data_IF_002224219114
#
_entry.id   IF_002224219114
#
_cell.length_a   1.000
_cell.length_b   1.000
_cell.length_c   1.000
_cell.angle_alpha   90.00
_cell.angle_beta   90.00
_cell.angle_gamma   90.00
#
_symmetry.space_group_name_H-M   'P 1'
#
loop_
_entity.id
_entity.type
_entity.pdbx_description
1 polymer ?
#
# COMPACT_ATOMS: atom_id res chain seq x y z
N UNK A 1 -16.61 6.47 14.07
CA UNK A 1 -15.59 5.06 13.86
C UNK A 1 -15.42 4.44 12.55
N UNK A 2 -14.55 4.89 11.56
CA UNK A 2 -14.35 4.42 10.16
C UNK A 2 -15.16 2.92 10.08
N UNK A 3 -15.49 2.05 9.47
CA UNK A 3 -16.34 1.28 8.99
C UNK A 3 -15.84 0.54 7.71
N UNK A 4 -16.01 -0.87 7.41
CA UNK A 4 -15.57 -1.24 6.58
C UNK A 4 -16.91 -2.14 6.21
N UNK A 5 -17.50 -2.31 4.68
CA UNK A 5 -18.57 -2.86 4.30
C UNK A 5 -18.56 -4.00 2.95
N UNK A 6 -18.80 -4.76 3.25
CA UNK A 6 -19.07 -5.45 1.68
C UNK A 6 -19.61 -4.60 0.52
N UNK A 7 -18.81 -5.09 -0.48
CA UNK A 7 -19.47 -4.41 -1.94
C UNK A 7 -20.37 -5.16 -2.06
N UNK A 8 -20.89 -5.85 -1.43
CA UNK A 8 -22.30 -6.84 -1.95
C UNK A 8 -23.21 -6.08 -1.10
N UNK A 9 -23.37 -6.00 0.58
CA UNK A 9 -24.00 -5.76 1.51
C UNK A 9 -23.70 -4.56 2.26
N UNK A 10 -24.27 -3.47 2.30
CA UNK A 10 -23.79 -2.35 3.25
C UNK A 10 -24.40 -3.36 5.09
N UNK A 11 -24.70 -4.00 5.02
CA UNK A 11 -25.56 -4.60 6.56
C UNK A 11 -24.68 -5.29 7.07
N UNK A 12 -23.61 -6.08 6.21
CA UNK A 12 -22.12 -6.46 6.64
C UNK A 12 -21.25 -5.32 6.59
N UNK A 13 -20.51 -4.87 8.11
CA UNK A 13 -19.77 -3.75 8.64
C UNK A 13 -19.03 -4.58 9.59
N UNK A 14 -17.41 -4.12 9.31
CA UNK A 14 -16.37 -4.44 10.24
C UNK A 14 -15.71 -3.44 10.22
N UNK A 15 -14.60 -3.74 11.34
CA UNK A 15 -13.64 -2.86 11.79
C UNK A 15 -11.98 -2.88 10.73
N UNK A 16 -11.07 -2.26 10.46
CA UNK A 16 -10.31 -2.49 9.92
C UNK A 16 -9.71 -3.90 10.14
N UNK A 17 -9.18 -4.05 11.61
CA UNK A 17 -8.74 -5.28 11.98
C UNK A 17 -9.33 -6.42 11.36
N UNK A 18 -10.95 -6.06 11.95
CA UNK A 18 -11.87 -7.85 11.18
C UNK A 18 -12.06 -7.99 9.89
N UNK A 19 -11.80 -6.98 9.26
CA UNK A 19 -12.00 -6.77 7.72
C UNK A 19 -10.33 -7.14 7.16
N UNK A 20 -9.16 -7.18 8.06
CA UNK A 20 -8.16 -7.86 7.25
C UNK A 20 -8.02 -9.06 7.76
N UNK A 21 -8.66 -9.19 9.10
CA UNK A 21 -8.46 -10.72 9.48
C UNK A 21 -9.83 -11.95 8.83
N UNK A 22 -10.86 -11.37 8.08
CA UNK A 22 -11.96 -12.18 7.52
C UNK A 22 -11.18 -12.07 6.19
N UNK A 23 -10.59 -11.50 5.60
CA UNK A 23 -9.97 -10.92 4.19
C UNK A 23 -11.27 -10.89 2.92
N UNK A 24 -12.27 -12.08 2.71
CA UNK A 24 -13.35 -11.75 2.01
C UNK A 24 -14.60 -11.70 3.23
N UNK A 25 -15.81 -10.65 2.49
CA UNK A 25 -16.67 -10.91 3.48
C UNK A 25 -18.07 -12.08 3.36
N UNK A 26 -18.38 -12.74 4.71
CA UNK A 26 -19.68 -13.75 4.20
C UNK A 26 -20.51 -13.94 3.08
N UNK A 27 -20.57 -13.25 2.18
CA UNK A 27 -21.52 -12.57 1.31
C UNK A 27 -20.86 -12.69 -0.31
N UNK A 28 -19.11 -13.45 0.25
CA UNK A 28 -18.32 -12.89 -0.57
C UNK A 28 -18.01 -12.09 -1.48
N UNK A 29 -18.60 -10.93 -0.86
CA UNK A 29 -17.77 -9.25 -1.57
C UNK A 29 -16.49 -9.34 -0.97
N UNK A 30 -15.67 -8.16 -1.24
CA UNK A 30 -14.56 -7.37 -0.85
C UNK A 30 -15.03 -6.00 0.20
N UNK A 31 -14.62 -6.37 1.33
CA UNK A 31 -14.32 -4.66 2.05
C UNK A 31 -14.00 -3.59 1.73
N UNK A 32 -14.73 -2.45 1.65
CA UNK A 32 -14.72 -1.33 1.23
C UNK A 32 -14.86 -0.21 2.70
N UNK A 33 -14.04 0.64 2.62
CA UNK A 33 -13.90 1.73 3.91
C UNK A 33 -14.85 2.67 3.35
N UNK A 34 -16.19 3.40 4.54
CA UNK A 34 -17.09 4.32 4.05
C UNK A 34 -16.63 5.47 3.92
N UNK A 35 -15.45 5.75 4.43
CA UNK A 35 -14.64 7.07 4.14
C UNK A 35 -14.05 7.55 2.98
N UNK A 36 -13.65 5.99 2.06
CA UNK A 36 -13.05 6.05 1.11
C UNK A 36 -13.12 7.20 0.31
N UNK A 37 -12.31 8.78 -0.30
CA UNK A 37 -12.61 8.80 -1.11
C UNK A 37 -13.16 10.42 -0.02
N UNK A 38 -13.64 10.48 0.82
CA UNK A 38 -13.75 11.50 1.67
C UNK A 38 -12.87 12.47 2.54
N UNK A 39 -11.95 11.17 2.88
CA UNK A 39 -10.55 11.72 3.68
C UNK A 39 -9.49 11.79 2.62
N UNK A 40 -8.49 13.13 2.70
CA UNK A 40 -7.72 13.44 1.39
C UNK A 40 -6.28 13.57 2.61
N UNK A 41 -5.56 13.28 1.62
CA UNK A 41 -3.78 13.68 1.78
C UNK A 41 -3.64 14.40 0.87
N UNK A 42 -2.75 15.22 1.74
CA UNK A 42 -2.38 16.74 0.56
C UNK A 42 -1.46 16.21 -0.04
N UNK A 43 -1.10 15.72 -1.41
CA UNK A 43 0.23 15.45 -1.90
C UNK A 43 1.49 16.33 -1.75
N UNK A 44 0.99 17.01 -1.28
CA UNK A 44 1.79 18.28 -0.84
C UNK A 44 3.18 18.11 0.13
N UNK A 45 1.90 17.37 1.49
CA UNK A 45 2.65 17.30 2.69
C UNK A 45 3.55 16.25 2.52
N UNK A 46 3.40 14.94 1.19
CA UNK A 46 4.35 14.00 1.01
C UNK A 46 5.30 13.94 0.54
N UNK A 47 5.44 14.95 -0.05
CA UNK A 47 6.46 15.04 -1.38
C UNK A 47 7.89 15.02 -0.95
N UNK A 48 8.02 15.56 0.83
CA UNK A 48 9.22 15.47 1.01
C UNK A 48 9.61 14.20 2.27
N UNK A 49 8.63 13.21 2.50
CA UNK A 49 8.89 12.71 2.75
C UNK A 49 9.29 11.65 2.86
N UNK A 50 9.75 10.72 3.93
CA UNK A 50 10.04 8.96 3.46
C UNK A 50 9.19 8.02 2.90
N UNK A 51 9.32 7.15 2.22
CA UNK A 51 8.77 6.04 2.18
C UNK A 51 7.60 6.02 3.32
N UNK A 52 8.62 5.14 4.70
CA UNK A 52 8.20 5.20 5.55
C UNK A 52 7.20 6.20 6.23
N UNK A 53 7.24 7.36 6.59
CA UNK A 53 6.38 8.23 6.95
C UNK A 53 5.16 8.14 5.67
N UNK A 54 5.01 8.23 4.56
CA UNK A 54 4.03 8.62 3.67
C UNK A 54 3.29 6.77 3.91
N UNK A 55 4.12 5.41 3.92
CA UNK A 55 3.20 4.44 4.35
C UNK A 55 2.37 4.86 5.49
N UNK A 56 3.19 5.47 6.94
CA UNK A 56 2.38 5.54 7.88
C UNK A 56 0.90 6.12 7.97
N UNK A 57 1.20 7.36 7.33
CA UNK A 57 0.47 8.81 7.13
C UNK A 57 -0.98 7.27 6.66
N UNK A 58 -0.38 7.07 5.18
CA UNK A 58 -2.02 6.49 4.14
C UNK A 58 -2.30 5.34 5.55
N UNK A 59 -1.80 4.65 6.21
CA UNK A 59 -2.51 3.15 6.66
C UNK A 59 -2.73 3.30 7.99
N UNK A 60 -2.30 4.71 8.73
CA UNK A 60 -3.44 5.03 9.40
C UNK A 60 -4.89 6.20 9.01
N UNK A 61 -5.05 6.23 8.09
CA UNK A 61 -5.92 7.22 7.17
C UNK A 61 -6.88 5.38 7.24
N UNK A 62 -6.41 5.17 6.63
CA UNK A 62 -7.14 3.72 6.00
C UNK A 62 -7.33 2.84 7.43
N UNK A 63 -6.59 2.14 7.93
CA UNK A 63 -6.72 1.72 9.06
C UNK A 63 -6.64 2.28 10.56
N UNK A 64 -8.04 3.02 11.02
CA UNK A 64 -8.24 3.92 12.24
C UNK A 64 -8.07 3.13 13.66
N UNK A 65 -8.70 1.64 13.41
CA UNK A 65 -8.78 0.96 14.37
C UNK A 65 -7.46 0.50 14.89
N UNK A 66 -6.12 0.57 13.94
CA UNK A 66 -5.04 0.33 14.43
C UNK A 66 -4.14 1.68 15.32
N UNK A 67 -3.38 1.64 16.42
CA UNK A 67 -2.68 2.33 17.18
C UNK A 67 -1.49 2.83 15.95
N UNK A 68 -1.28 4.15 16.38
CA UNK A 68 0.31 5.17 15.70
C UNK A 68 1.05 3.87 16.13
N UNK A 69 1.72 3.21 17.09
CA UNK A 69 2.71 2.41 17.61
C UNK A 69 2.59 1.32 16.62
N UNK A 70 1.25 0.55 16.54
CA UNK A 70 1.21 -0.95 15.86
C UNK A 70 1.34 -0.66 14.30
N UNK A 71 1.08 0.83 13.80
CA UNK A 71 1.41 0.85 12.35
C UNK A 71 2.76 1.12 11.90
N UNK A 72 3.30 2.01 13.11
CA UNK A 72 4.70 2.16 12.82
C UNK A 72 5.96 1.17 12.69
N UNK A 73 5.40 0.24 13.69
CA UNK A 73 6.30 -1.35 14.04
C UNK A 73 6.00 -1.99 12.93
N UNK A 74 4.43 -2.09 12.19
CA UNK A 74 4.13 -2.61 11.13
C UNK A 74 5.28 -2.38 9.88
N UNK A 75 5.44 -1.14 9.47
CA UNK A 75 6.10 -0.45 8.75
C UNK A 75 7.52 -0.85 8.36
N UNK A 76 8.05 -0.47 10.10
CA UNK A 76 9.46 -0.80 10.02
C UNK A 76 9.55 -2.14 10.04
N UNK A 77 8.91 -3.06 10.26
CA UNK A 77 8.75 -4.88 10.11
C UNK A 77 9.11 -5.14 8.89
N UNK A 78 8.39 -4.54 8.08
CA UNK A 78 7.91 -4.77 6.68
C UNK A 78 8.95 -4.14 5.60
N UNK A 79 9.40 -3.00 6.20
CA UNK A 79 10.10 -2.56 4.58
C UNK A 79 11.74 -2.29 5.42
N UNK A 80 12.25 -2.38 6.55
CA UNK A 80 13.70 -2.44 7.07
C UNK A 80 14.41 -3.42 6.73
N UNK A 81 15.49 -3.61 5.55
CA UNK A 81 16.38 -4.48 5.78
C UNK A 81 15.45 -5.91 4.62
N UNK A 82 14.40 -5.75 4.26
CA UNK A 82 13.05 -6.84 3.69
C UNK A 82 13.63 -7.08 2.04
N UNK A 83 14.03 -5.22 1.44
CA UNK A 83 14.10 -4.53 0.44
C UNK A 83 15.71 -4.90 -0.05
N UNK A 84 16.08 -4.95 -1.61
CA UNK A 84 17.62 -4.53 -1.71
C UNK A 84 17.70 -3.58 -2.13
N UNK A 85 16.42 -2.54 -1.96
CA UNK A 85 17.27 -1.13 -2.30
C UNK A 85 16.91 -0.56 -0.78
N UNK A 86 17.56 0.59 -0.41
CA UNK A 86 17.01 1.37 0.70
C UNK A 86 15.79 2.48 0.79
N UNK A 87 15.28 2.37 -0.99
CA UNK A 87 14.11 3.00 -0.97
C UNK A 87 13.30 1.82 -1.50
N UNK A 88 12.33 1.33 -0.63
CA UNK A 88 11.62 0.65 -1.14
C UNK A 88 11.01 0.18 -2.50
N UNK A 89 10.56 1.35 -2.94
CA UNK A 89 10.19 1.52 -4.49
C UNK A 89 10.83 2.58 -5.36
N UNK A 90 12.22 2.79 -5.44
CA UNK A 90 13.01 3.56 -6.13
C UNK A 90 12.40 4.54 -7.29
N UNK A 91 12.40 5.80 -7.72
CA UNK A 91 11.99 6.22 -8.96
C UNK A 91 12.96 6.57 -9.95
N UNK A 92 13.03 6.10 -11.00
CA UNK A 92 14.47 6.34 -11.47
C UNK A 92 14.01 6.65 -13.02
N UNK A 93 14.56 8.03 -13.07
CA UNK A 93 14.78 8.66 -14.52
C UNK A 93 15.01 7.76 -15.71
N UNK A 94 14.25 6.88 -16.91
CA UNK A 94 15.00 6.21 -17.85
C UNK A 94 15.10 7.43 -18.84
N UNK A 95 14.93 8.58 -18.91
CA UNK A 95 15.18 9.47 -19.71
C UNK A 95 14.91 10.97 -19.73
N UNK A 96 16.08 11.71 -19.52
CA UNK A 96 16.57 12.62 -19.60
C UNK A 96 16.63 13.96 -20.76
N UNK A 97 15.48 14.58 -21.05
CA UNK A 97 16.25 15.51 -22.45
C UNK A 97 17.31 16.89 -21.79
N UNK A 98 18.73 16.27 -22.78
CA UNK A 98 19.85 16.89 -22.44
C UNK A 98 19.29 18.37 -22.53
N UNK A 99 19.73 19.52 -21.02
CA UNK A 99 19.60 20.69 -21.19
C UNK A 99 20.32 21.32 -22.36
N UNK A 100 19.27 21.80 -23.58
CA UNK A 100 19.92 22.17 -24.28
C UNK A 100 19.25 21.34 -26.14
N UNK A 101 18.56 20.52 -26.08
CA UNK A 101 17.77 19.91 -27.07
C UNK A 101 16.66 20.61 -27.01
N UNK A 102 16.46 22.09 -27.38
CA UNK A 102 15.16 22.66 -27.83
C UNK A 102 14.87 22.27 -29.14
N UNK A 103 14.18 21.40 -29.96
CA UNK A 103 13.72 21.37 -31.10
C UNK A 103 14.71 20.14 -31.85
N UNK A 104 14.07 18.97 -32.00
CA UNK A 104 14.85 18.26 -32.87
C UNK A 104 14.62 18.78 -34.23
N UNK A 105 16.44 18.39 -34.68
CA UNK A 105 16.67 18.40 -36.27
C UNK A 105 16.39 17.51 -36.36
N UNK A 106 15.39 16.41 -36.90
CA UNK A 106 15.20 15.08 -37.31
C UNK A 106 15.68 15.30 -38.64
N UNK A 107 16.35 14.89 -39.10
CA UNK A 107 17.25 14.59 -40.75
C UNK A 107 16.00 13.78 -41.64
N UNK A 108 15.01 14.66 -41.99
CA UNK A 108 14.20 13.58 -43.25
C UNK A 108 12.77 13.47 -43.19
N UNK A 109 12.63 14.87 -43.44
CA UNK A 109 11.01 14.84 -45.06
C UNK A 109 10.04 15.49 -44.07
N UNK A 110 9.33 16.40 -44.68
CA UNK A 110 7.94 17.20 -44.83
C UNK A 110 7.32 16.77 -44.22
N UNK A 111 7.09 16.96 -42.58
CA UNK A 111 5.57 17.55 -42.41
C UNK A 111 6.13 17.99 -40.74
N UNK A 112 5.51 19.10 -40.68
CA UNK A 112 5.67 19.70 -39.54
C UNK A 112 4.62 19.32 -38.48
N UNK A 113 4.76 18.05 -37.49
CA UNK A 113 4.35 18.26 -36.49
C UNK A 113 5.42 18.26 -35.39
N UNK A 114 4.82 19.51 -35.43
CA UNK A 114 5.59 20.43 -33.64
C UNK A 114 5.15 18.70 -32.45
N UNK A 115 6.03 18.18 -32.25
CA UNK A 115 6.27 17.21 -30.82
C UNK A 115 6.74 17.78 -30.13
N UNK A 116 5.38 18.57 -29.48
CA UNK A 116 5.71 19.53 -28.70
C UNK A 116 6.50 18.57 -27.30
N UNK A 117 7.30 19.20 -26.57
CA UNK A 117 8.03 18.94 -25.07
C UNK A 117 7.72 16.90 -24.91
N UNK A 118 8.70 16.25 -25.27
CA UNK A 118 9.01 14.81 -24.72
C UNK A 118 8.67 15.32 -23.09
N UNK A 119 7.39 14.90 -22.35
CA UNK A 119 7.59 15.13 -20.95
C UNK A 119 8.71 14.00 -20.02
N UNK A 120 10.02 14.20 -19.63
CA UNK A 120 10.43 13.02 -18.67
C UNK A 120 10.04 12.10 -18.46
N UNK A 121 10.22 10.67 -19.06
CA UNK A 121 10.01 9.66 -18.42
C UNK A 121 10.84 9.12 -17.40
N UNK A 122 9.99 8.88 -16.33
CA UNK A 122 10.53 7.29 -14.81
C UNK A 122 10.06 6.19 -15.07
N UNK A 123 10.94 5.44 -14.19
CA UNK A 123 10.20 4.17 -14.06
C UNK A 123 10.33 3.76 -12.62
N UNK A 124 9.52 3.06 -12.08
CA UNK A 124 8.90 3.01 -10.93
C UNK A 124 9.24 2.04 -10.25
N UNK A 125 10.34 1.27 -10.04
CA UNK A 125 10.91 0.05 -9.39
C UNK A 125 10.11 -0.94 -8.59
N UNK A 126 9.41 -1.88 -9.12
CA UNK A 126 8.65 -2.40 -7.93
C UNK A 126 9.43 -4.29 -7.49
N UNK A 127 11.08 -4.13 -7.98
CA UNK A 127 10.77 -5.67 -7.78
C UNK A 127 12.01 -5.80 -6.64
N UNK A 128 12.57 -5.19 -5.66
CA UNK A 128 13.26 -4.75 -4.71
C UNK A 128 13.17 -5.74 -3.80
N UNK A 129 11.93 -6.04 -3.37
CA UNK A 129 11.37 -7.27 -2.38
C UNK A 129 11.98 -8.57 -2.82
N UNK A 130 11.90 -9.32 -1.91
CA UNK A 130 12.50 -10.16 -1.87
C UNK A 130 12.00 -11.75 -2.47
N UNK A 131 11.45 -11.71 -3.05
CA UNK A 131 10.79 -12.37 -4.28
C UNK A 131 10.92 -11.58 -6.29
N UNK A 132 11.34 -10.61 -5.99
CA UNK A 132 11.16 -9.64 -6.93
C UNK A 132 9.78 -9.43 -7.32
N UNK A 133 8.90 -9.79 -6.61
CA UNK A 133 7.74 -9.36 -7.45
C UNK A 133 6.88 -8.05 -6.98
N UNK A 134 6.52 -7.26 -7.60
CA UNK A 134 5.67 -5.82 -7.25
C UNK A 134 4.73 -6.11 -6.03
N UNK A 135 4.10 -7.18 -5.70
CA UNK A 135 3.39 -8.29 -4.79
C UNK A 135 4.02 -7.62 -3.51
N UNK A 136 5.56 -7.64 -3.26
CA UNK A 136 6.16 -7.72 -2.01
C UNK A 136 6.20 -6.51 -0.84
N UNK A 137 5.71 -5.31 -1.62
CA UNK A 137 4.88 -4.31 -1.11
C UNK A 137 3.83 -4.49 -0.30
N UNK A 138 3.18 -5.22 -0.63
CA UNK A 138 2.40 -5.84 -0.26
C UNK A 138 1.94 -6.84 1.07
N UNK A 139 2.98 -7.74 0.59
CA UNK A 139 2.84 -9.58 1.48
C UNK A 139 3.93 -9.21 2.58
N UNK A 140 5.02 -8.33 2.31
CA UNK A 140 5.77 -8.26 3.86
C UNK A 140 4.53 -6.89 4.66
N UNK A 141 3.59 -6.65 4.13
CA UNK A 141 3.07 -5.53 4.84
C UNK A 141 1.76 -6.29 5.99
N UNK A 142 0.95 -7.27 4.96
CA UNK A 142 -0.04 -7.74 5.54
C UNK A 142 -0.08 -8.51 6.43
N UNK A 143 1.39 -9.91 6.54
CA UNK A 143 1.37 -10.91 7.43
C UNK A 143 1.49 -9.88 8.80
N UNK A 144 1.90 -8.56 8.80
CA UNK A 144 2.11 -7.87 10.42
C UNK A 144 1.43 -7.05 10.38
N UNK A 145 0.20 -6.84 10.04
CA UNK A 145 -1.19 -6.20 10.13
C UNK A 145 -1.85 -7.56 10.67
N UNK A 146 -1.88 -8.55 10.15
CA UNK A 146 -2.72 -9.51 10.59
C UNK A 146 -2.54 -9.90 12.09
N UNK A 147 -1.31 -10.53 12.08
CA UNK A 147 -0.63 -10.54 13.57
C UNK A 147 -1.54 -9.65 14.51
N UNK A 148 -1.46 -8.18 14.14
CA UNK A 148 -1.56 -7.23 15.17
C UNK A 148 -2.85 -7.09 15.30
N UNK A 149 -3.92 -7.45 14.39
CA UNK A 149 -4.97 -7.90 13.95
C UNK A 149 -6.03 -9.03 15.07
N UNK A 150 -5.01 -10.49 15.02
CA UNK A 150 -5.20 -11.47 15.99
C UNK A 150 -4.68 -10.69 17.91
N UNK A 151 -3.65 -10.16 17.55
CA UNK A 151 -3.61 -9.82 18.95
C UNK A 151 -4.17 -9.30 20.20
N UNK A 152 -5.11 -9.19 19.66
CA UNK A 152 -6.36 -7.75 20.21
C UNK A 152 -7.61 -8.64 20.45
N UNK A 153 -7.74 -10.16 19.92
CA UNK A 153 -9.24 -10.34 19.85
C UNK A 153 -9.20 -11.33 21.22
N UNK A 154 -9.82 -10.81 22.06
CA UNK A 154 -9.91 -11.85 23.56
C UNK A 154 -10.40 -13.13 22.95
N UNK A 155 -9.86 -13.93 23.57
CA UNK A 155 -10.73 -15.60 22.93
C UNK A 155 -11.59 -15.80 23.19
N UNK A 156 -12.65 -16.37 22.17
CA UNK A 156 -14.19 -16.26 22.02
C UNK A 156 -14.00 -17.47 23.78
N UNK A 157 -15.18 -17.19 24.52
CA UNK A 157 -15.48 -18.03 25.75
C UNK A 157 -16.23 -18.95 25.33
N UNK A 158 -15.49 -19.66 25.04
CA UNK A 158 -16.20 -21.30 24.22
C UNK A 158 -15.32 -22.05 24.83
N UNK A 159 -15.77 -23.30 25.95
CA UNK A 159 -15.88 -24.27 26.86
C UNK A 159 -14.63 -25.28 26.24
N UNK A 160 -13.17 -25.81 26.73
CA UNK A 160 -12.84 -26.44 26.73
C UNK A 160 -11.98 -26.98 25.11
N UNK A 161 -11.15 -27.04 25.30
CA UNK A 161 -9.84 -27.61 23.89
C UNK A 161 -8.63 -26.85 23.85
N UNK A 162 -7.61 -27.52 23.95
CA UNK A 162 -6.85 -27.08 24.01
C UNK A 162 -5.99 -26.11 23.08
N UNK A 163 -5.13 -24.76 23.31
CA UNK A 163 -4.45 -23.18 22.50
C UNK A 163 -4.20 -24.03 21.20
N UNK A 164 -4.19 -24.53 20.68
CA UNK A 164 -3.74 -24.77 19.05
C UNK A 164 -3.96 -23.41 18.67
N UNK A 165 -1.92 -22.67 18.94
CA UNK A 165 -1.79 -21.62 17.98
C UNK A 165 -2.85 -21.50 16.72
N UNK A 166 -3.50 -20.70 16.22
CA UNK A 166 -3.89 -20.48 14.71
C UNK A 166 -3.25 -20.28 13.88
N UNK A 167 -2.87 -21.50 13.08
CA UNK A 167 -1.81 -20.84 12.29
C UNK A 167 -2.05 -20.26 11.18
N UNK A 168 -2.23 -19.04 10.90
CA UNK A 168 -2.41 -18.48 9.58
C UNK A 168 -1.27 -19.07 8.69
N UNK A 169 -1.61 -19.70 7.61
CA UNK A 169 -0.95 -20.39 6.29
C UNK A 169 -1.44 -19.13 5.54
N UNK A 170 0.05 -18.75 4.76
CA UNK A 170 -0.21 -17.69 4.03
C UNK A 170 0.05 -18.40 2.76
#
# INVERSE_FOLDING_TARGET
MNLYHSTRSRAISRTSKEAIREGLAPDGGLYVCDTLGSEKIEVADLAEQSYHDIARAVLQLLLPDYTADEIAACVCEAYDGTFASPEVTPLLPLWTVPNGMTKGTGVGRNEAHECDSFAPVSVLELFHGPTSAFKDVALQMLPRLMARANSGAAPASGSGAASTAERVMI
#
